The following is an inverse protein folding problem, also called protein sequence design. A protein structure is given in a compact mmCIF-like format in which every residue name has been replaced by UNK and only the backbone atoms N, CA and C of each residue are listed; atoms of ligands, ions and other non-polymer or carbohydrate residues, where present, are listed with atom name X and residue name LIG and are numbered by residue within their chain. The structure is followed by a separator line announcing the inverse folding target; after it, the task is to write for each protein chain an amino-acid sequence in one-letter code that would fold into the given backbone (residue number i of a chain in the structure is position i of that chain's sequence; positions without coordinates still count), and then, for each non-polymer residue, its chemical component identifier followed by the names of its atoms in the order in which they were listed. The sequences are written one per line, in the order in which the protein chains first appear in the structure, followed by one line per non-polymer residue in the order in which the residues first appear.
data_IF_376810670682
#
_entry.id   IF_376810670682
#
_cell.length_a   1.000
_cell.length_b   1.000
_cell.length_c   1.000
_cell.angle_alpha   90.00
_cell.angle_beta   90.00
_cell.angle_gamma   90.00
#
_symmetry.space_group_name_H-M   'P 1'
#
loop_
_entity.id
_entity.type
_entity.pdbx_description
1 polymer ?
#
# COMPACT_ATOMS: atom_id res chain seq x y z
N UNK A 1 5.54 15.49 9.00
CA UNK A 1 5.28 15.67 7.62
C UNK A 1 6.03 15.93 6.85
N UNK A 2 6.84 15.36 6.25
CA UNK A 2 8.54 16.48 5.21
C UNK A 2 8.09 16.22 3.98
N UNK A 3 8.78 17.19 3.04
CA UNK A 3 8.98 16.43 1.76
C UNK A 3 10.61 16.39 1.30
N UNK A 4 10.75 15.34 0.42
CA UNK A 4 12.45 16.09 -0.37
C UNK A 4 12.11 15.91 -1.84
N UNK A 5 13.25 15.72 -2.64
CA UNK A 5 12.99 15.80 -3.93
C UNK A 5 14.30 14.98 -3.99
N UNK A 6 14.47 14.00 -5.47
CA UNK A 6 15.34 13.42 -5.78
C UNK A 6 15.98 14.02 -6.71
N UNK A 7 17.20 14.10 -6.99
CA UNK A 7 18.03 14.90 -8.30
C UNK A 7 18.28 14.13 -9.29
N UNK A 8 18.69 14.48 -10.11
CA UNK A 8 18.66 13.42 -11.68
C UNK A 8 19.11 12.14 -11.72
N UNK A 9 19.87 11.57 -10.77
CA UNK A 9 20.35 10.71 -10.37
C UNK A 9 19.61 9.68 -9.64
N UNK A 10 18.22 9.82 -9.57
CA UNK A 10 17.30 9.36 -7.92
C UNK A 10 17.67 9.42 -6.83
N UNK A 11 19.01 10.16 -6.01
CA UNK A 11 19.57 10.39 -5.13
C UNK A 11 18.59 10.98 -4.64
N UNK A 12 17.76 10.86 -3.06
CA UNK A 12 17.62 11.61 -2.40
C UNK A 12 17.54 11.40 -0.74
N UNK A 13 17.39 12.24 -0.16
CA UNK A 13 17.95 12.06 1.21
C UNK A 13 17.05 13.10 2.56
N UNK A 14 16.89 12.78 3.59
CA UNK A 14 16.74 13.48 5.02
C UNK A 14 16.70 13.17 5.86
N UNK A 15 16.50 14.02 6.97
CA UNK A 15 16.74 13.75 8.26
C UNK A 15 15.71 13.50 8.99
N UNK A 16 15.37 12.67 10.57
CA UNK A 16 14.17 12.69 10.74
C UNK A 16 14.46 11.71 11.99
N UNK A 17 13.28 11.79 13.41
CA UNK A 17 13.71 11.04 14.07
C UNK A 17 13.07 9.60 14.11
N UNK A 18 13.81 8.56 14.70
CA UNK A 18 13.33 7.05 13.84
C UNK A 18 12.16 6.67 15.41
N UNK A 19 10.95 6.88 14.70
CA UNK A 19 9.60 6.08 15.42
C UNK A 19 9.80 5.65 16.06
N UNK A 20 8.86 5.52 16.93
CA UNK A 20 8.90 4.23 17.85
C UNK A 20 7.83 3.25 17.58
N UNK A 21 7.67 1.88 17.99
CA UNK A 21 6.73 1.19 18.01
C UNK A 21 5.53 1.71 18.22
N UNK A 22 4.00 1.28 17.91
CA UNK A 22 2.85 2.01 18.75
C UNK A 22 1.71 0.69 18.58
N UNK A 23 1.05 0.77 19.79
CA UNK A 23 0.12 0.33 19.77
C UNK A 23 -1.07 0.10 18.87
N UNK A 24 -1.76 -0.52 17.71
CA UNK A 24 -2.79 -0.27 17.15
C UNK A 24 -4.26 -1.20 17.19
N UNK A 25 -5.03 -0.57 17.75
CA UNK A 25 -5.96 -1.92 18.00
C UNK A 25 -5.21 -2.22 19.39
N UNK A 26 -5.48 -4.09 19.32
CA UNK A 26 -4.68 -4.98 20.19
C UNK A 26 -3.48 -5.59 19.66
N UNK A 27 -3.10 -4.98 18.48
CA UNK A 27 -1.65 -5.45 18.35
C UNK A 27 -0.67 -4.49 18.03
N UNK A 28 0.64 -4.71 18.09
CA UNK A 28 1.69 -4.09 18.31
C UNK A 28 2.35 -3.89 16.80
N UNK A 29 2.40 -2.54 16.20
CA UNK A 29 3.08 -2.22 14.63
C UNK A 29 4.40 -2.00 14.89
N UNK A 30 5.43 -2.43 14.47
CA UNK A 30 6.85 -2.16 13.79
C UNK A 30 7.11 -0.05 13.76
N UNK A 31 8.05 -0.20 14.13
CA UNK A 31 8.82 1.35 13.64
C UNK A 31 8.60 1.60 12.54
N UNK A 32 7.98 2.39 11.95
CA UNK A 32 8.26 2.48 10.28
C UNK A 32 7.89 4.27 9.78
N UNK A 33 8.37 4.38 8.72
CA UNK A 33 7.59 5.86 7.99
C UNK A 33 6.87 5.50 6.71
N UNK A 34 6.15 5.94 6.80
CA UNK A 34 5.35 6.26 5.74
C UNK A 34 6.30 7.05 4.38
N UNK A 35 6.01 6.75 3.33
CA UNK A 35 6.27 7.33 1.92
C UNK A 35 5.08 7.35 1.23
N UNK A 36 5.16 8.66 0.41
CA UNK A 36 3.95 8.93 -0.67
C UNK A 36 5.29 9.11 -1.96
N UNK A 37 5.89 8.57 -2.67
CA UNK A 37 6.82 8.94 -3.44
C UNK A 37 5.96 9.12 -5.16
N UNK A 38 6.11 10.45 -5.42
CA UNK A 38 5.18 11.06 -6.78
C UNK A 38 6.63 11.19 -8.03
N UNK A 39 6.75 9.83 -8.79
CA UNK A 39 7.72 9.97 -10.26
C UNK A 39 6.77 10.73 -10.83
N UNK A 40 7.73 11.59 -11.96
CA UNK A 40 7.07 12.06 -13.53
C UNK A 40 6.88 11.49 -14.16
N UNK A 41 5.75 10.88 -14.75
CA UNK A 41 5.40 10.07 -15.59
C UNK A 41 5.11 8.75 -15.06
N UNK A 42 4.85 8.31 -13.90
CA UNK A 42 4.72 7.03 -13.38
C UNK A 42 3.69 7.12 -12.39
N UNK A 43 3.54 5.86 -11.77
CA UNK A 43 2.10 5.69 -10.57
C UNK A 43 2.86 6.26 -9.60
N UNK A 44 1.72 6.73 -8.61
CA UNK A 44 2.23 7.35 -7.08
C UNK A 44 2.35 5.52 -6.28
N UNK A 45 4.15 5.98 -6.10
CA UNK A 45 3.91 4.89 -4.98
C UNK A 45 3.32 4.63 -3.75
N UNK A 46 3.09 4.74 -2.78
CA UNK A 46 2.65 4.63 -1.17
C UNK A 46 2.66 3.36 -0.41
N UNK A 47 4.13 3.75 0.38
CA UNK A 47 4.87 2.33 0.98
C UNK A 47 5.20 2.50 2.59
N UNK A 48 5.84 1.68 3.19
CA UNK A 48 6.31 1.95 4.28
C UNK A 48 7.46 1.14 4.77
N UNK A 49 8.35 1.81 5.23
CA UNK A 49 10.55 1.74 5.70
C UNK A 49 9.99 1.12 6.95
N UNK A 50 10.67 0.08 7.20
CA UNK A 50 10.74 -0.42 8.20
C UNK A 50 12.12 -0.53 8.80
N UNK A 51 12.88 -0.82 9.91
CA UNK A 51 14.11 -0.80 10.27
C UNK A 51 14.21 -2.36 11.29
N UNK A 52 15.46 -3.15 10.74
CA UNK A 52 15.50 -4.44 11.29
C UNK A 52 15.91 -4.19 12.60
N UNK A 53 15.94 -5.61 12.77
CA UNK A 53 15.76 -6.03 14.94
C UNK A 53 14.41 -4.97 15.54
N UNK A 54 13.27 -4.67 14.71
CA UNK A 54 11.96 -4.29 15.03
C UNK A 54 11.41 -5.46 15.75
N UNK A 55 11.04 -5.32 16.89
CA UNK A 55 10.30 -7.13 17.63
C UNK A 55 9.18 -7.40 16.86
N UNK A 56 8.60 -6.24 16.43
CA UNK A 56 7.30 -6.84 15.55
C UNK A 56 6.62 -6.87 14.27
N UNK A 57 8.23 -7.07 13.43
CA UNK A 57 8.41 -6.93 12.39
C UNK A 57 8.12 -8.42 11.35
N UNK A 58 7.89 -9.54 12.55
CA UNK A 58 7.34 -10.88 12.10
C UNK A 58 6.11 -11.10 12.04
N UNK A 59 5.40 -10.11 13.12
CA UNK A 59 3.79 -10.40 13.48
C UNK A 59 2.82 -9.62 12.95
N UNK A 60 3.21 -8.42 12.83
CA UNK A 60 3.10 -7.68 11.29
C UNK A 60 2.26 -7.20 10.11
N UNK A 61 1.15 -7.39 9.57
CA UNK A 61 0.57 -7.97 8.36
C UNK A 61 1.50 -7.05 7.17
N UNK A 62 1.34 -6.33 7.46
CA UNK A 62 2.16 -5.19 6.67
C UNK A 62 4.09 -5.11 6.23
N UNK A 63 4.39 -5.65 7.36
CA UNK A 63 5.48 -5.62 7.13
C UNK A 63 6.12 -7.31 7.41
N UNK A 64 5.49 -7.71 7.44
CA UNK A 64 5.93 -9.73 6.91
C UNK A 64 6.71 -9.96 6.18
N UNK A 65 7.76 -10.85 6.63
CA UNK A 65 8.89 -10.78 5.46
C UNK A 65 8.23 -12.56 4.73
N UNK A 66 7.13 -12.71 4.63
CA UNK A 66 6.49 -13.60 3.87
C UNK A 66 6.77 -13.63 2.13
N UNK A 67 6.83 -15.00 1.54
CA UNK A 67 7.93 -15.00 0.51
C UNK A 67 6.03 -14.11 -0.64
N UNK A 68 6.57 -13.26 -1.51
CA UNK A 68 5.37 -12.89 -2.63
C UNK A 68 4.84 -11.61 -2.92
N UNK A 69 3.68 -11.38 -2.90
CA UNK A 69 3.14 -10.22 -3.08
C UNK A 69 3.36 -9.38 -1.58
N UNK A 70 2.99 -9.66 -0.87
CA UNK A 70 3.42 -8.88 0.60
C UNK A 70 4.57 -9.35 0.83
N UNK A 71 5.61 -9.40 0.35
CA UNK A 71 6.56 -9.18 1.15
C UNK A 71 7.46 -7.89 1.16
N UNK A 72 8.02 -7.87 2.56
CA UNK A 72 8.53 -6.59 2.64
C UNK A 72 10.00 -6.22 2.83
N UNK A 73 10.71 -7.56 2.48
CA UNK A 73 12.21 -7.44 2.71
C UNK A 73 12.76 -6.08 2.18
N UNK A 74 12.74 -5.97 1.04
CA UNK A 74 12.91 -5.13 0.35
C UNK A 74 12.91 -3.41 1.32
N UNK A 75 12.29 -3.41 2.28
CA UNK A 75 11.88 -2.30 2.83
C UNK A 75 11.63 -2.01 4.40
N UNK A 76 12.61 -3.54 4.74
CA UNK A 76 13.28 -3.71 6.19
C UNK A 76 14.96 -3.67 6.07
N UNK A 77 15.52 -2.12 6.60
CA UNK A 77 16.72 -1.71 6.36
C UNK A 77 17.59 -1.59 7.24
N UNK A 78 18.71 -1.99 7.52
CA UNK A 78 19.73 -1.88 8.87
C UNK A 78 19.45 -0.50 8.89
N UNK A 79 20.56 0.10 10.40
CA UNK A 79 20.31 0.96 10.61
C UNK A 79 22.21 1.05 11.43
N UNK A 80 23.09 1.99 10.93
CA UNK A 80 24.18 1.51 11.41
C UNK A 80 24.77 3.06 12.42
N UNK A 81 25.23 3.03 13.53
CA UNK A 81 25.88 4.49 13.90
C UNK A 81 26.92 5.00 13.19
N UNK A 82 26.84 6.24 12.52
CA UNK A 82 28.11 6.15 12.01
C UNK A 82 29.13 7.17 13.47
N UNK A 83 30.28 7.82 12.14
CA UNK A 83 31.20 8.38 13.78
C UNK A 83 30.74 9.48 14.61
N UNK A 84 29.41 10.05 14.49
CA UNK A 84 29.27 11.13 14.97
C UNK A 84 27.76 10.79 15.75
N UNK A 85 27.74 9.26 16.11
CA UNK A 85 26.53 8.52 16.97
C UNK A 85 25.14 8.26 16.45
N UNK A 86 25.05 9.21 15.13
CA UNK A 86 23.93 9.04 14.47
C UNK A 86 23.70 7.71 13.79
N UNK A 87 22.22 7.78 13.41
CA UNK A 87 21.79 6.35 13.00
C UNK A 87 21.53 6.79 11.36
N UNK A 88 22.25 5.92 10.74
CA UNK A 88 22.39 6.08 9.41
C UNK A 88 21.69 4.64 8.66
N UNK A 89 20.64 4.93 7.34
CA UNK A 89 20.40 3.59 6.61
C UNK A 89 19.99 4.17 5.17
N UNK A 90 20.02 3.58 4.43
CA UNK A 90 20.11 3.22 2.68
C UNK A 90 18.68 2.71 2.28
N UNK A 91 17.90 3.01 0.97
CA UNK A 91 16.89 2.60 0.80
C UNK A 91 16.45 2.67 -0.54
N UNK A 92 16.95 2.10 -1.12
CA UNK A 92 16.41 2.30 -2.80
C UNK A 92 14.74 1.57 -3.16
N UNK A 93 14.70 2.91 -3.71
CA UNK A 93 12.99 2.62 -3.78
C UNK A 93 12.79 2.36 -5.52
N UNK A 94 12.18 1.04 -5.66
CA UNK A 94 12.45 0.66 -7.38
C UNK A 94 10.86 0.97 -7.63
N UNK A 95 10.56 2.26 -8.82
CA UNK A 95 9.48 2.36 -9.77
C UNK A 95 9.19 1.55 -10.63
N UNK A 96 8.00 0.87 -10.43
CA UNK A 96 7.33 0.10 -11.75
C UNK A 96 6.46 0.70 -12.44
N UNK A 97 6.34 0.63 -13.54
CA UNK A 97 5.28 1.11 -14.53
C UNK A 97 5.38 1.72 -15.35
N UNK A 98 4.36 1.83 -16.53
CA UNK A 98 4.26 2.69 -17.69
C UNK A 98 3.99 4.26 -17.15
N UNK A 99 3.90 4.77 -16.16
CA UNK A 99 3.65 6.48 -16.10
C UNK A 99 1.92 6.47 -15.65
N UNK A 100 1.31 5.72 -15.42
CA UNK A 100 -0.07 6.81 -15.25
C UNK A 100 -0.37 7.63 -13.57
N UNK A 101 -0.13 8.13 -13.83
CA UNK A 101 -0.30 9.12 -12.29
C UNK A 101 -2.04 9.01 -11.66
N UNK A 102 -2.12 8.16 -11.10
CA UNK A 102 -3.47 8.68 -10.06
C UNK A 102 -2.90 9.08 -8.56
N UNK A 103 -3.54 10.25 -8.89
CA UNK A 103 -3.70 10.93 -7.80
C UNK A 103 -4.80 10.68 -6.68
N UNK A 104 -4.02 9.90 -5.24
CA UNK A 104 -5.06 9.36 -4.39
C UNK A 104 -4.38 10.19 -3.47
N UNK A 105 -5.43 10.62 -2.46
CA UNK A 105 -5.67 10.87 -1.02
C UNK A 105 -5.57 10.00 -0.17
N UNK A 106 -4.55 9.22 -0.02
CA UNK A 106 -5.48 7.80 0.69
C UNK A 106 -4.66 8.48 2.22
N UNK A 107 -5.52 8.98 2.67
CA UNK A 107 -5.30 9.70 4.78
C UNK A 107 -5.65 8.83 5.26
N UNK A 108 -6.31 7.19 5.01
CA UNK A 108 -6.67 6.36 5.98
C UNK A 108 -5.68 4.89 5.73
N UNK A 109 -4.53 5.37 5.37
CA UNK A 109 -3.81 3.79 5.06
C UNK A 109 -2.87 2.91 6.04
N UNK A 110 -3.02 3.65 7.47
CA UNK A 110 -2.98 2.99 8.87
C UNK A 110 -4.42 2.04 8.99
N UNK A 111 -5.00 2.21 8.56
CA UNK A 111 -5.94 0.93 8.47
C UNK A 111 -5.88 -0.19 7.66
N UNK A 112 -5.65 0.17 6.76
CA UNK A 112 -5.55 -1.10 5.55
C UNK A 112 -5.07 -0.45 3.96
N UNK A 113 -4.71 -1.25 2.97
CA UNK A 113 -4.16 -0.87 1.93
C UNK A 113 -4.40 -2.10 1.10
N UNK A 114 -4.58 -1.87 -0.32
CA UNK A 114 -4.71 -2.56 -1.98
C UNK A 114 -3.28 -2.66 -1.94
N UNK A 115 -2.70 -3.71 -1.69
CA UNK A 115 -1.52 -4.03 -2.19
C UNK A 115 -1.09 -4.28 -3.93
N UNK A 116 -1.78 -4.82 -4.74
CA UNK A 116 -2.38 -4.55 -6.12
C UNK A 116 -3.02 -5.30 -6.75
N UNK A 117 -3.57 -5.24 -7.75
CA UNK A 117 -4.52 -5.47 -8.42
C UNK A 117 -4.11 -5.78 -9.90
N UNK A 118 -4.14 -7.15 -10.11
CA UNK A 118 -3.54 -7.86 -11.46
C UNK A 118 -3.95 -9.23 -11.90
N UNK A 119 -4.35 -9.16 -13.17
CA UNK A 119 -3.40 -8.69 -14.38
C UNK A 119 -4.30 -7.43 -14.35
N UNK A 120 -3.21 -5.89 -14.77
CA UNK A 120 -3.90 -4.67 -15.23
C UNK A 120 -3.23 -4.15 -16.30
N UNK A 121 -3.13 -4.27 -17.12
CA UNK A 121 -5.31 -4.52 -18.22
C UNK A 121 -5.38 -5.52 -18.00
N UNK A 122 -6.75 -6.25 -17.44
CA UNK A 122 -7.21 -7.23 -17.59
C UNK A 122 -8.54 -7.41 -18.63
N UNK A 123 -9.59 -8.61 -18.74
CA UNK A 123 -10.24 -8.67 -19.64
C UNK A 123 -11.61 -9.86 -18.46
N UNK A 124 -11.86 -10.51 -17.85
CA UNK A 124 -12.46 -11.44 -17.15
C UNK A 124 -12.38 -11.49 -15.64
N UNK A 125 -11.16 -11.15 -15.34
CA UNK A 125 -11.07 -11.49 -13.73
C UNK A 125 -9.66 -10.80 -13.78
N UNK A 126 -9.43 -10.00 -12.22
CA UNK A 126 -8.93 -9.04 -11.71
C UNK A 126 -8.50 -9.27 -10.09
N UNK A 127 -7.47 -10.15 -9.63
CA UNK A 127 -6.98 -10.68 -8.21
C UNK A 127 -6.70 -8.85 -7.81
N UNK A 128 -7.52 -9.26 -6.55
CA UNK A 128 -6.94 -7.86 -5.89
C UNK A 128 -6.39 -8.60 -4.58
N UNK A 129 -5.24 -8.21 -3.90
CA UNK A 129 -4.56 -8.20 -2.71
C UNK A 129 -4.44 -6.64 -1.70
N UNK A 130 -4.76 -7.05 -0.73
CA UNK A 130 -4.91 -6.32 0.68
C UNK A 130 -4.85 -6.52 1.45
N UNK A 131 -4.51 -5.73 2.80
CA UNK A 131 -4.33 -5.93 4.09
C UNK A 131 -5.31 -5.16 5.10
N UNK A 132 -5.56 -5.70 6.16
CA UNK A 132 -6.34 -5.16 6.81
C UNK A 132 -5.80 -5.09 8.42
N UNK A 133 -5.54 -3.87 8.80
CA UNK A 133 -4.33 -3.91 10.18
C UNK A 133 -4.97 -3.43 11.64
N UNK A 134 -6.56 -3.59 11.73
CA UNK A 134 -7.15 -3.85 13.03
C UNK A 134 -8.23 -4.83 12.40
N UNK A 135 -9.01 -5.14 13.33
CA UNK A 135 -10.26 -5.66 13.25
C UNK A 135 -11.22 -4.89 12.92
N UNK A 136 -11.68 -4.66 11.95
CA UNK A 136 -12.65 -4.17 11.20
C UNK A 136 -13.98 -4.28 10.15
N UNK A 137 -15.02 -3.41 9.65
CA UNK A 137 -16.04 -3.70 9.15
C UNK A 137 -15.12 -3.70 7.54
N UNK A 138 -14.89 -4.48 6.69
CA UNK A 138 -13.63 -4.30 5.35
C UNK A 138 -15.16 -4.79 3.99
N UNK A 139 -15.01 -3.54 3.21
CA UNK A 139 -15.42 -3.67 2.03
C UNK A 139 -14.35 -3.40 0.67
N UNK A 140 -15.08 -4.21 -0.32
CA UNK A 140 -14.10 -4.19 -1.55
C UNK A 140 -15.59 -3.63 -2.69
N UNK A 141 -14.97 -2.44 -3.21
CA UNK A 141 -15.90 -1.63 -4.00
C UNK A 141 -15.69 -1.78 -5.54
N UNK A 142 -16.04 -1.37 -6.27
CA UNK A 142 -15.81 -1.19 -7.69
C UNK A 142 -16.55 -0.36 -8.22
N UNK A 143 -16.07 0.83 -8.78
CA UNK A 143 -16.69 2.40 -9.33
C UNK A 143 -16.37 2.33 -10.65
N UNK A 144 -17.11 3.04 -11.37
CA UNK A 144 -16.89 3.51 -12.31
C UNK A 144 -16.09 5.03 -12.96
N UNK A 145 -15.84 5.72 -13.69
CA UNK A 145 -15.26 6.99 -14.08
C UNK A 145 -16.24 7.61 -13.58
N UNK A 146 -17.80 7.64 -13.24
CA UNK A 146 -18.58 8.52 -12.47
C UNK A 146 -18.25 8.68 -11.38
N UNK A 147 -18.11 7.81 -10.32
CA UNK A 147 -17.97 7.03 -9.56
C UNK A 147 -19.45 6.78 -8.90
N UNK A 148 -19.79 5.84 -9.62
CA UNK A 148 -20.76 4.85 -9.46
C UNK A 148 -20.36 3.29 -9.01
N UNK A 149 -20.93 2.99 -7.85
CA UNK A 149 -20.75 1.16 -7.78
C UNK A 149 -21.38 0.61 -8.90
N UNK A 150 -20.11 0.04 -9.20
CA UNK A 150 -20.68 -0.73 -10.56
C UNK A 150 -20.45 -2.43 -10.10
N UNK A 151 -20.19 -2.92 -8.71
CA UNK A 151 -19.86 -3.97 -8.29
C UNK A 151 -19.74 -3.91 -6.73
N UNK A 152 -19.80 -5.21 -5.95
CA UNK A 152 -19.34 -4.99 -4.18
C UNK A 152 -18.80 -6.58 -4.34
N UNK A 153 -17.42 -6.44 -4.02
CA UNK A 153 -16.75 -7.95 -4.28
C UNK A 153 -17.06 -8.49 -2.91
N UNK A 154 -16.65 -7.87 -1.75
CA UNK A 154 -16.60 -8.57 -0.41
C UNK A 154 -17.47 -7.29 0.86
N UNK A 155 -17.88 -7.61 1.59
CA UNK A 155 -18.76 -7.14 3.05
C UNK A 155 -18.34 -7.75 3.49
N UNK A 156 -17.58 -7.77 4.51
CA UNK A 156 -17.59 -8.47 5.77
C UNK A 156 -16.73 -7.93 6.72
N UNK A 157 -16.71 -8.59 8.41
CA UNK A 157 -15.43 -8.27 9.14
C UNK A 157 -14.75 -9.17 9.28
N UNK A 158 -13.09 -8.41 9.01
CA UNK A 158 -12.00 -8.88 9.07
C UNK A 158 -10.86 -8.62 10.12
N UNK A 159 -10.38 -9.78 10.11
CA UNK A 159 -9.49 -9.79 11.14
C UNK A 159 -7.70 -8.79 10.76
N UNK A 160 -7.41 -8.30 11.31
CA UNK A 160 -5.68 -8.01 11.27
C UNK A 160 -5.43 -9.01 10.15
N UNK A 161 -4.96 -9.35 8.83
CA UNK A 161 -4.33 -10.02 8.01
C UNK A 161 -4.05 -9.48 6.56
N UNK A 162 -3.27 -10.28 5.48
CA UNK A 162 -3.59 -9.86 4.25
C UNK A 162 -4.83 -11.28 3.59
N UNK A 163 -5.32 -10.34 2.52
CA UNK A 163 -6.30 -11.39 2.23
C UNK A 163 -6.20 -10.88 0.59
N UNK A 164 -6.87 -12.24 -0.14
CA UNK A 164 -7.09 -12.19 -1.59
C UNK A 164 -8.69 -12.05 -2.28
N UNK A 165 -9.10 -11.18 -3.14
CA UNK A 165 -10.44 -11.12 -3.68
C UNK A 165 -10.30 -11.11 -5.11
N UNK A 166 -11.18 -11.61 -5.89
CA UNK A 166 -11.46 -11.97 -7.22
C UNK A 166 -12.56 -10.36 -7.59
N UNK A 167 -12.28 -10.15 -8.21
CA UNK A 167 -13.76 -9.53 -9.56
C UNK A 167 -14.28 -10.13 -10.55
N UNK A 168 -14.72 -11.14 -11.04
CA UNK A 168 -14.96 -11.80 -12.01
C UNK A 168 -16.06 -10.75 -12.88
N UNK A 169 -15.78 -10.36 -13.66
CA UNK A 169 -16.20 -9.35 -14.66
C UNK A 169 -17.75 -9.78 -15.04
N UNK A 170 -18.50 -9.59 -14.58
CA UNK A 170 -20.45 -9.35 -15.46
C UNK A 170 -20.48 -9.19 -17.30
N UNK A 171 -21.39 -9.97 -17.50
CA UNK A 171 -21.67 -9.50 -19.08
C UNK A 171 -22.10 -8.04 -19.61
N UNK A 172 -22.02 -7.18 -18.67
CA UNK A 172 -22.57 -6.06 -18.98
C UNK A 172 -21.55 -4.83 -18.28
N UNK A 173 -20.55 -5.43 -17.97
CA UNK A 173 -19.30 -4.11 -17.78
C UNK A 173 -18.50 -4.22 -19.11
N UNK A 174 -18.70 -2.74 -19.37
CA UNK A 174 -17.72 -2.28 -20.27
C UNK A 174 -16.12 -2.29 -20.64
N UNK A 175 -15.64 -1.95 -21.50
CA UNK A 175 -14.27 -1.74 -21.48
C UNK A 175 -14.05 -0.60 -21.10
N UNK A 176 -13.24 0.18 -19.78
CA UNK A 176 -12.98 0.94 -19.74
C UNK A 176 -12.18 1.00 -18.47
N UNK A 177 -11.92 2.44 -17.84
CA UNK A 177 -11.76 2.09 -16.20
C UNK A 177 -12.34 2.14 -15.64
N UNK A 178 -11.96 1.35 -14.08
CA UNK A 178 -12.70 1.40 -13.13
C UNK A 178 -11.39 1.79 -11.80
N UNK A 179 -12.27 1.64 -10.67
CA UNK A 179 -11.77 1.94 -9.47
C UNK A 179 -11.82 1.24 -8.44
N UNK A 180 -11.17 -0.19 -7.96
CA UNK A 180 -11.26 -0.62 -6.85
C UNK A 180 -10.89 -0.11 -5.41
N UNK A 181 -11.73 0.01 -4.78
CA UNK A 181 -11.43 0.61 -3.44
C UNK A 181 -11.80 -0.56 -2.39
N UNK A 182 -11.06 0.34 -0.94
CA UNK A 182 -11.35 -0.53 0.28
C UNK A 182 -12.04 0.85 1.36
N UNK A 183 -12.97 -0.07 1.64
CA UNK A 183 -13.34 0.48 2.93
C UNK A 183 -13.19 -0.14 4.04
N UNK A 184 -12.92 0.89 5.29
CA UNK A 184 -12.45 0.03 6.26
C UNK A 184 -13.66 0.66 7.12
N UNK A 185 -14.73 0.10 7.92
CA UNK A 185 -15.20 1.30 9.04
C UNK A 185 -15.66 2.01 7.99
N UNK A 186 -16.94 1.59 6.85
CA UNK A 186 -17.22 2.88 6.22
C UNK A 186 -16.37 4.06 5.54
N UNK A 187 -14.97 4.39 6.06
CA UNK A 187 -14.32 5.08 5.74
C UNK A 187 -13.65 4.43 4.40
N UNK A 188 -13.26 5.40 3.52
CA UNK A 188 -12.30 5.41 2.15
C UNK A 188 -11.33 5.20 2.56
N UNK A 189 -10.35 4.41 2.52
CA UNK A 189 -9.23 3.87 2.76
C UNK A 189 -7.90 4.39 2.11
N UNK A 190 -8.21 3.31 0.38
CA UNK A 190 -7.13 3.08 -0.40
C UNK A 190 -8.32 3.15 -1.38
N UNK A 191 -7.76 3.27 -2.68
CA UNK A 191 -7.96 2.84 -4.21
C UNK A 191 -7.20 2.73 -4.74
N UNK A 192 -7.11 2.06 -6.26
CA UNK A 192 -6.26 1.61 -7.36
C UNK A 192 -7.38 1.81 -8.73
N UNK A 193 -6.79 1.94 -9.57
CA UNK A 193 -7.24 2.28 -10.89
C UNK A 193 -7.05 1.03 -11.73
N UNK A 194 -7.84 0.80 -12.79
CA UNK A 194 -7.42 -0.12 -13.33
C UNK A 194 -8.14 -0.27 -14.32
N UNK A 195 -7.82 -0.69 -15.53
CA UNK A 195 -8.23 -0.93 -17.02
C UNK A 195 -9.01 -2.24 -17.34
N UNK A 196 -9.93 -2.73 -17.98
CA UNK A 196 -10.66 -3.38 -18.53
C UNK A 196 -10.27 -3.63 -19.96
N UNK A 197 -10.38 -4.06 -20.64
CA UNK A 197 -10.44 -4.51 -22.19
C UNK A 197 -11.40 -5.23 -22.62
#
# INVERSE_FOLDING_TARGET
RGKTLSNNQGFYMFETIKPGFYLNGSVFRPSHIHFKITPPGHNTLITQLYFQNDPYISTDVAASIDNGVFDASNRIIPLNVNSNGILEGTWDIIINGDGVSLGSNNIHVDKGIIYSANPNPFTKEINIHYGVFQKSSVGIFIYDVNGQIVDIIEEQVLEPNKYSSSWIVKKNIFSGYYFIAIKINDLHVHHVKVFKK
#
